data_IF_254856613592
#
_entry.id   IF_254856613592
#
_cell.length_a   1.000
_cell.length_b   1.000
_cell.length_c   1.000
_cell.angle_alpha   90.00
_cell.angle_beta   90.00
_cell.angle_gamma   90.00
#
_symmetry.space_group_name_H-M   'P 1'
#
loop_
_entity.id
_entity.type
_entity.pdbx_description
1 polymer ?
#
# COMPACT_ATOMS: atom_id res chain seq x y z
N UNK A 1 -47.33 19.97 -4.59
CA UNK A 1 -45.86 18.74 -3.90
C UNK A 1 -45.02 19.37 -5.45
N UNK A 2 -44.28 19.72 -4.27
CA UNK A 2 -42.87 20.16 -4.84
C UNK A 2 -41.83 18.89 -4.35
N UNK A 3 -40.89 19.44 -5.85
CA UNK A 3 -40.00 18.06 -6.22
C UNK A 3 -38.81 18.01 -5.30
N UNK A 4 -38.08 17.45 -4.80
CA UNK A 4 -37.35 17.12 -3.55
C UNK A 4 -35.77 17.49 -4.23
N UNK A 5 -35.51 17.88 -3.58
CA UNK A 5 -34.47 18.82 -3.69
C UNK A 5 -33.24 17.67 -3.94
N UNK A 6 -32.59 17.53 -5.33
CA UNK A 6 -31.41 16.58 -5.80
C UNK A 6 -30.30 17.11 -5.26
N UNK A 7 -29.74 16.00 -5.08
CA UNK A 7 -28.79 16.07 -4.37
C UNK A 7 -27.02 15.93 -5.27
N UNK A 8 -26.94 17.06 -6.07
CA UNK A 8 -25.96 17.77 -6.95
C UNK A 8 -23.97 17.13 -5.63
N UNK A 9 -23.41 16.32 -6.22
CA UNK A 9 -22.02 16.20 -5.27
C UNK A 9 -21.22 17.12 -5.68
N UNK A 10 -20.86 18.05 -4.98
CA UNK A 10 -20.02 18.85 -4.81
C UNK A 10 -19.04 19.00 -5.81
N UNK A 11 -18.62 19.79 -7.15
CA UNK A 11 -17.91 19.71 -7.94
C UNK A 11 -16.20 19.04 -7.51
N UNK A 12 -15.87 19.82 -6.77
CA UNK A 12 -14.89 19.34 -5.47
C UNK A 12 -14.31 18.22 -5.13
N UNK A 13 -15.17 16.93 -5.62
CA UNK A 13 -15.13 15.71 -4.68
C UNK A 13 -14.50 14.96 -5.69
N UNK A 14 -13.37 14.14 -5.08
CA UNK A 14 -12.26 13.60 -4.84
C UNK A 14 -12.87 12.25 -5.65
N UNK A 15 -12.68 11.26 -6.68
CA UNK A 15 -13.83 10.57 -7.33
C UNK A 15 -12.35 9.24 -7.28
N UNK A 16 -12.42 7.86 -6.37
CA UNK A 16 -11.39 6.74 -6.31
C UNK A 16 -12.15 6.01 -7.81
N UNK A 17 -11.13 6.02 -8.77
CA UNK A 17 -10.88 5.61 -9.87
C UNK A 17 -10.72 4.26 -10.15
N UNK A 18 -9.85 3.61 -8.68
CA UNK A 18 -9.58 1.86 -8.97
C UNK A 18 -8.78 1.83 -7.43
N UNK A 19 -8.83 0.54 -7.42
CA UNK A 19 -7.92 0.26 -6.23
C UNK A 19 -7.78 -1.30 -6.10
N UNK A 20 -6.64 -1.64 -6.21
CA UNK A 20 -5.33 -3.02 -6.34
C UNK A 20 -4.39 -2.79 -5.53
N UNK A 21 -4.34 -4.28 -5.21
CA UNK A 21 -3.22 -4.68 -4.58
C UNK A 21 -2.36 -5.34 -5.61
N UNK A 22 -1.17 -4.74 -5.32
CA UNK A 22 0.18 -4.67 -6.89
C UNK A 22 0.84 -6.22 -5.77
N UNK A 23 1.18 -7.15 -6.96
CA UNK A 23 2.03 -8.26 -6.24
C UNK A 23 3.21 -8.32 -6.97
N UNK A 24 4.30 -8.56 -6.10
CA UNK A 24 5.99 -8.20 -7.32
C UNK A 24 5.40 -9.25 -8.11
N UNK A 25 6.58 -9.07 -9.18
CA UNK A 25 6.38 -9.44 -10.20
C UNK A 25 7.07 -10.72 -10.82
N UNK A 26 6.24 -11.88 -11.48
CA UNK A 26 7.49 -13.06 -11.57
C UNK A 26 8.46 -13.03 -12.31
N UNK A 27 9.22 -14.10 -12.07
CA UNK A 27 9.20 -15.17 -10.64
C UNK A 27 9.51 -13.92 -9.28
N UNK A 28 8.67 -14.68 -8.66
CA UNK A 28 8.13 -14.19 -6.90
C UNK A 28 9.39 -14.49 -6.25
N UNK A 29 9.94 -13.41 -5.43
CA UNK A 29 10.91 -13.82 -4.61
C UNK A 29 10.20 -14.42 -3.61
N UNK A 30 11.40 -14.97 -3.10
CA UNK A 30 11.25 -16.39 -2.16
C UNK A 30 10.62 -15.76 -0.59
N UNK A 31 10.30 -16.53 0.10
CA UNK A 31 9.43 -16.21 1.55
C UNK A 31 10.89 -15.90 1.78
N UNK A 32 10.79 -14.25 3.00
CA UNK A 32 12.10 -14.02 3.64
C UNK A 32 11.36 -13.01 4.69
N UNK A 33 12.06 -13.43 5.81
CA UNK A 33 12.19 -12.34 6.96
C UNK A 33 13.28 -11.81 7.65
N UNK A 34 13.02 -10.19 7.61
CA UNK A 34 13.78 -9.33 7.62
C UNK A 34 14.04 -8.64 9.00
N UNK A 35 14.66 -9.48 9.94
CA UNK A 35 14.67 -8.72 11.77
C UNK A 35 15.25 -7.02 11.74
N UNK A 36 14.23 -6.13 12.58
CA UNK A 36 14.53 -5.05 12.44
C UNK A 36 15.70 -4.85 13.57
N UNK A 37 16.16 -3.74 13.03
CA UNK A 37 17.52 -3.07 13.75
C UNK A 37 17.23 -2.27 14.79
N UNK A 38 18.47 -1.79 15.22
CA UNK A 38 18.06 -0.57 16.29
C UNK A 38 17.46 0.58 15.64
N UNK A 39 17.78 0.81 14.67
CA UNK A 39 17.81 1.80 13.46
C UNK A 39 15.73 1.79 13.09
N UNK A 40 15.12 0.79 13.02
CA UNK A 40 14.02 0.63 13.13
C UNK A 40 13.14 1.36 13.99
N UNK A 41 13.87 1.17 15.25
CA UNK A 41 12.84 0.50 16.39
C UNK A 41 12.09 2.21 16.19
N UNK A 42 12.63 3.20 16.15
CA UNK A 42 12.24 4.57 15.96
C UNK A 42 11.04 4.86 15.21
N UNK A 43 10.73 4.19 14.12
CA UNK A 43 9.41 4.07 13.28
C UNK A 43 8.35 2.79 13.69
N UNK A 44 8.83 2.31 14.36
CA UNK A 44 7.48 1.61 15.24
C UNK A 44 6.47 2.08 15.66
N UNK A 45 6.90 3.38 16.47
CA UNK A 45 6.05 4.07 16.88
C UNK A 45 5.33 5.59 15.97
N UNK A 46 6.10 5.69 14.92
CA UNK A 46 5.85 6.66 14.20
C UNK A 46 5.05 6.70 13.29
N UNK A 47 4.06 7.71 13.13
CA UNK A 47 2.78 7.61 11.72
C UNK A 47 3.29 7.24 10.79
N UNK A 48 2.67 6.84 9.66
CA UNK A 48 3.22 6.39 8.41
C UNK A 48 2.96 8.04 8.05
N UNK A 49 4.78 7.47 6.88
CA UNK A 49 4.95 8.65 6.06
C UNK A 49 3.68 8.65 4.89
N UNK A 50 3.52 9.70 4.72
CA UNK A 50 2.15 10.54 3.31
C UNK A 50 3.27 11.61 2.52
N UNK A 51 3.04 10.92 1.44
CA UNK A 51 3.96 11.82 0.07
C UNK A 51 2.94 11.76 -0.66
N UNK A 52 2.96 13.49 -1.47
CA UNK A 52 2.16 13.58 -2.63
C UNK A 52 3.09 14.23 -4.02
N UNK A 53 3.06 13.43 -5.02
CA UNK A 53 3.69 13.87 -6.20
C UNK A 53 3.13 14.92 -7.37
N UNK A 54 3.20 16.14 -7.72
CA UNK A 54 2.05 16.35 -8.64
C UNK A 54 2.93 16.30 -9.74
N UNK A 55 2.13 15.66 -10.97
CA UNK A 55 2.95 15.80 -12.60
C UNK A 55 2.24 16.20 -13.36
N UNK A 56 2.55 17.65 -14.16
CA UNK A 56 1.72 18.39 -15.04
C UNK A 56 2.10 17.13 -16.54
N UNK A 57 0.82 16.70 -16.95
CA UNK A 57 0.77 15.81 -18.14
C UNK A 57 0.59 16.41 -19.16
N UNK A 58 0.87 16.20 -20.44
CA UNK A 58 0.54 17.03 -21.58
C UNK A 58 -1.09 16.76 -22.35
N UNK A 59 -1.04 17.75 -23.41
CA UNK A 59 -2.33 17.22 -23.93
C UNK A 59 -2.75 16.03 -24.90
N UNK A 60 -1.58 15.53 -25.53
CA UNK A 60 -2.01 13.98 -25.77
C UNK A 60 -1.68 12.87 -25.37
N UNK A 61 -1.51 13.16 -23.38
CA UNK A 61 -1.05 12.37 -22.67
C UNK A 61 -1.86 11.00 -22.64
N UNK A 62 -1.79 9.33 -23.04
CA UNK A 62 -3.13 8.53 -22.44
C UNK A 62 -3.34 8.71 -21.00
N UNK A 63 -3.89 8.57 -20.40
CA UNK A 63 -4.62 8.91 -19.74
C UNK A 63 -4.96 7.38 -18.88
N UNK A 64 -5.35 6.31 -19.97
CA UNK A 64 -5.89 5.32 -20.08
C UNK A 64 -5.06 4.54 -19.30
N UNK A 65 -3.78 4.56 -19.94
CA UNK A 65 -2.30 3.57 -19.82
C UNK A 65 -1.66 4.24 -18.94
N UNK A 66 -2.19 5.32 -17.52
CA UNK A 66 -1.03 5.73 -16.73
C UNK A 66 -1.51 4.65 -15.64
N UNK A 67 -2.73 4.09 -14.88
CA UNK A 67 -2.60 3.09 -14.06
C UNK A 67 -2.37 1.87 -14.55
N UNK A 68 -3.16 0.83 -15.67
CA UNK A 68 -2.10 0.01 -16.12
C UNK A 68 -0.71 0.09 -15.92
N UNK A 69 0.37 0.83 -16.28
CA UNK A 69 1.85 0.93 -16.57
C UNK A 69 2.15 1.04 -15.09
N UNK A 70 1.40 2.26 -13.83
CA UNK A 70 1.95 2.07 -12.53
C UNK A 70 2.11 0.96 -12.10
N UNK A 71 0.74 0.17 -12.21
CA UNK A 71 0.94 -1.03 -11.35
C UNK A 71 2.09 -1.80 -12.22
N UNK A 72 2.17 -2.08 -13.75
CA UNK A 72 3.19 -3.03 -13.83
C UNK A 72 4.82 -2.44 -13.42
N UNK A 73 5.30 -1.32 -13.19
CA UNK A 73 6.17 -0.78 -12.95
C UNK A 73 6.20 -0.56 -11.50
N UNK A 74 5.68 -0.54 -10.76
CA UNK A 74 5.34 -0.72 -9.43
C UNK A 74 5.41 -2.38 -9.05
N UNK A 75 4.79 -3.49 -9.95
CA UNK A 75 5.03 -4.83 -9.58
C UNK A 75 6.59 -5.20 -9.59
N UNK A 76 7.39 -4.73 -11.03
CA UNK A 76 8.47 -5.09 -11.01
C UNK A 76 9.39 -4.48 -10.00
N UNK A 77 9.51 -3.25 -9.76
CA UNK A 77 10.00 -2.11 -8.44
C UNK A 77 9.86 -3.62 -7.26
N UNK A 78 9.16 -3.92 -6.61
CA UNK A 78 8.31 -4.79 -5.53
C UNK A 78 8.75 -6.28 -5.73
N UNK A 79 9.75 -6.77 -7.18
CA UNK A 79 10.40 -7.71 -6.74
C UNK A 79 12.09 -7.43 -6.50
N UNK A 80 12.40 -6.46 -6.85
CA UNK A 80 13.58 -6.19 -6.17
C UNK A 80 13.56 -5.45 -4.58
N UNK A 81 12.27 -4.67 -4.39
CA UNK A 81 11.69 -4.24 -2.96
C UNK A 81 10.76 -5.10 -2.82
N UNK A 82 11.02 -6.35 -2.49
CA UNK A 82 9.99 -6.82 -2.02
C UNK A 82 9.71 -7.00 -0.32
N UNK A 83 10.98 -6.51 0.87
CA UNK A 83 10.51 -6.07 1.45
C UNK A 83 8.98 -5.28 1.90
N UNK A 84 8.91 -4.43 0.90
CA UNK A 84 7.83 -3.61 0.93
C UNK A 84 6.31 -4.36 0.45
N UNK A 85 6.56 -5.41 -0.23
CA UNK A 85 5.11 -6.53 -0.27
C UNK A 85 4.97 -7.18 1.19
N UNK A 86 5.84 -7.23 2.12
CA UNK A 86 5.83 -7.80 3.30
C UNK A 86 4.62 -7.24 4.36
N UNK A 87 5.03 -7.38 5.54
CA UNK A 87 4.06 -6.96 6.81
C UNK A 87 5.16 -7.09 7.83
N UNK A 88 4.81 -6.28 8.95
CA UNK A 88 5.52 -6.05 10.07
C UNK A 88 4.64 -7.23 11.04
N UNK A 89 5.52 -8.10 11.49
CA UNK A 89 5.41 -8.87 12.46
C UNK A 89 5.91 -9.47 13.50
N UNK A 90 5.68 -9.88 14.92
CA UNK A 90 6.47 -10.63 15.49
C UNK A 90 7.10 -11.88 15.09
N UNK A 91 8.35 -11.58 15.41
CA UNK A 91 9.16 -13.04 15.11
C UNK A 91 8.46 -14.41 16.37
N UNK A 92 8.49 -15.50 15.42
CA UNK A 92 7.91 -16.34 16.20
C UNK A 92 8.92 -17.06 17.40
N UNK A 93 8.30 -17.38 18.51
CA UNK A 93 9.28 -17.58 19.84
C UNK A 93 9.85 -17.07 19.98
N UNK A 94 9.91 -15.60 20.00
CA UNK A 94 10.31 -14.53 20.88
C UNK A 94 9.50 -13.61 21.56
N UNK A 95 9.52 -12.88 22.44
CA UNK A 95 8.60 -12.13 23.05
C UNK A 95 8.50 -10.47 22.16
N UNK A 96 9.91 -9.99 22.02
CA UNK A 96 10.35 -8.71 21.83
C UNK A 96 11.25 -8.53 20.63
N UNK A 97 10.92 -9.32 18.97
CA UNK A 97 11.71 -9.09 17.79
C UNK A 97 10.88 -9.37 17.26
N UNK A 98 10.33 -7.73 16.43
CA UNK A 98 9.95 -7.18 15.12
C UNK A 98 10.56 -7.83 13.86
N UNK A 99 9.98 -8.14 12.95
CA UNK A 99 10.40 -8.73 11.52
C UNK A 99 9.65 -8.01 10.29
N UNK A 100 10.23 -8.11 9.43
CA UNK A 100 9.39 -7.46 8.29
C UNK A 100 9.39 -9.14 7.05
N UNK A 101 8.41 -9.50 7.22
CA UNK A 101 8.48 -10.97 7.14
C UNK A 101 6.98 -10.70 5.29
N UNK A 102 8.21 -10.97 4.50
CA UNK A 102 7.46 -11.30 2.86
C UNK A 102 6.97 -12.79 3.10
N UNK A 103 5.65 -12.92 2.20
CA UNK A 103 5.89 -14.54 2.15
C UNK A 103 4.65 -14.32 0.65
N UNK A 104 5.44 -15.46 -0.27
CA UNK A 104 4.81 -14.87 -1.72
C UNK A 104 3.53 -15.70 -1.71
N UNK A 105 2.79 -14.79 -2.64
CA UNK A 105 1.45 -15.08 -2.66
C UNK A 105 0.21 -15.08 -1.56
N UNK A 106 0.62 -14.38 -0.48
CA UNK A 106 0.01 -14.09 0.75
C UNK A 106 -0.53 -12.57 0.38
N UNK A 107 -2.01 -12.17 -0.25
CA UNK A 107 -2.77 -11.54 -0.98
C UNK A 107 -3.38 -10.95 0.81
N UNK A 108 -2.91 -9.55 0.91
CA UNK A 108 -2.75 -8.65 1.76
C UNK A 108 -4.41 -8.51 2.11
N UNK A 109 -5.13 -9.21 2.85
CA UNK A 109 -6.68 -8.77 2.92
C UNK A 109 -6.84 -7.71 3.67
N UNK A 110 -7.30 -6.84 3.06
CA UNK A 110 -7.90 -5.80 4.42
C UNK A 110 -8.95 -5.81 5.00
N UNK A 111 -8.60 -6.00 6.35
CA UNK A 111 -9.67 -6.27 7.06
C UNK A 111 -10.38 -4.80 7.42
N UNK A 112 -11.78 -4.81 6.64
CA UNK A 112 -12.42 -3.70 6.94
C UNK A 112 -12.49 -3.48 8.47
N UNK A 113 -11.67 -2.36 9.30
CA UNK A 113 -12.00 -2.87 10.76
C UNK A 113 -9.91 -2.30 11.56
N UNK A 114 -10.02 -0.94 10.84
CA UNK A 114 -8.70 -0.32 11.47
C UNK A 114 -9.19 0.63 12.63
N UNK A 115 -8.93 -0.26 13.82
CA UNK A 115 -8.63 0.32 15.43
C UNK A 115 -8.29 -0.99 16.18
N UNK A 116 -7.31 -1.55 15.55
CA UNK A 116 -6.98 -2.55 16.53
C UNK A 116 -5.59 -3.53 16.47
N UNK A 117 -4.50 -2.25 15.33
CA UNK A 117 -3.42 -3.09 15.28
C UNK A 117 -2.40 -1.69 15.53
N UNK A 118 -2.54 -0.98 16.78
CA UNK A 118 -1.18 -0.87 17.31
C UNK A 118 -0.97 -0.53 18.58
N UNK A 119 0.20 -0.84 19.19
CA UNK A 119 0.58 -1.05 20.35
C UNK A 119 -0.01 0.30 21.23
N UNK A 120 -0.29 0.43 22.50
CA UNK A 120 -0.43 1.86 23.64
C UNK A 120 0.99 1.87 23.84
#
# INVERSE_FOLDING_TARGET
MAPAPEHHPPADAVRVVDTALVQPAVPLPPETSLPLTFFDIFWLHAPPVQRVLFYRLDAGADTDAIIPNLKRSLSQALRTFFPLAGRLRLAPGTANRYELHYRPGHVASRRRGARRWWPR
#
